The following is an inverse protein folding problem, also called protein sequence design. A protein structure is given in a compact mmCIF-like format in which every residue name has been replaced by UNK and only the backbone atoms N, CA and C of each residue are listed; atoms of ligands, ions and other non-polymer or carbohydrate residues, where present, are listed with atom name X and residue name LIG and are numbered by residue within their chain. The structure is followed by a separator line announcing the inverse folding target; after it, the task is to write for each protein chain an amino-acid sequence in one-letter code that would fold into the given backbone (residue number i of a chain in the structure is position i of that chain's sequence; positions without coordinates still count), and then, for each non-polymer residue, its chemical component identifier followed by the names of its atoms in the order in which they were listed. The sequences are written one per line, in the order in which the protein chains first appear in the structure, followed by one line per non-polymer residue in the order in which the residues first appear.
data_IF_960897201576
#
_entry.id   IF_960897201576
#
_cell.length_a   1.000
_cell.length_b   1.000
_cell.length_c   1.000
_cell.angle_alpha   90.00
_cell.angle_beta   90.00
_cell.angle_gamma   90.00
#
_symmetry.space_group_name_H-M   'P 1'
#
loop_
_entity.id
_entity.type
_entity.pdbx_description
1 polymer ?
#
# COMPACT_ATOMS: atom_id res chain seq x y z
N UNK A 1 -11.50 -5.09 16.99
CA UNK A 1 -12.63 -3.71 17.24
C UNK A 1 -13.98 -4.24 18.01
N UNK A 2 -14.12 -3.71 19.16
CA UNK A 2 -15.18 -4.36 19.83
C UNK A 2 -16.95 -3.82 19.79
N UNK A 3 -16.64 -2.32 19.03
CA UNK A 3 -17.57 -1.25 18.66
C UNK A 3 -17.67 -1.69 17.36
N UNK A 4 -17.42 -2.40 16.35
CA UNK A 4 -17.57 -2.74 14.91
C UNK A 4 -17.54 -1.70 14.17
N UNK A 5 -16.62 -0.34 14.98
CA UNK A 5 -17.25 0.66 13.87
C UNK A 5 -15.83 1.50 13.08
N UNK A 6 -14.44 1.26 13.36
CA UNK A 6 -13.09 1.87 12.87
C UNK A 6 -13.78 1.54 11.17
N UNK A 7 -13.08 0.79 11.27
CA UNK A 7 -12.94 0.07 9.36
C UNK A 7 -14.00 1.05 8.67
N UNK A 8 -14.80 1.22 9.23
CA UNK A 8 -16.25 2.03 8.76
C UNK A 8 -16.33 2.77 8.69
N UNK A 9 -15.74 3.98 9.82
CA UNK A 9 -15.63 5.48 9.93
C UNK A 9 -14.36 5.92 9.88
N UNK A 10 -13.35 5.33 9.07
CA UNK A 10 -12.20 5.41 8.36
C UNK A 10 -12.64 5.07 6.75
N UNK A 11 -13.08 4.07 6.08
CA UNK A 11 -13.67 4.35 4.84
C UNK A 11 -14.62 5.47 4.62
N UNK A 12 -15.52 5.70 5.26
CA UNK A 12 -16.56 6.94 5.53
C UNK A 12 -15.42 8.22 5.38
N UNK A 13 -14.49 8.46 5.82
CA UNK A 13 -13.91 9.50 6.13
C UNK A 13 -12.67 9.96 4.76
N UNK A 14 -12.48 8.10 4.27
CA UNK A 14 -11.58 8.45 3.17
C UNK A 14 -12.24 8.62 2.06
N UNK A 15 -13.59 8.37 1.95
CA UNK A 15 -14.47 8.98 1.09
C UNK A 15 -15.04 10.49 0.95
N UNK A 16 -15.23 11.26 2.36
CA UNK A 16 -15.07 12.15 2.48
C UNK A 16 -14.49 13.10 1.90
N UNK A 17 -13.18 12.50 2.12
CA UNK A 17 -11.84 13.53 1.74
C UNK A 17 -11.28 13.22 0.10
N UNK A 18 -12.58 12.81 -0.53
CA UNK A 18 -12.34 12.25 -2.08
C UNK A 18 -11.32 11.53 -1.89
N UNK A 19 -10.79 10.64 -1.72
CA UNK A 19 -9.61 9.65 -1.80
C UNK A 19 -10.33 8.71 -3.43
N UNK A 20 -9.38 8.50 -4.29
CA UNK A 20 -9.98 8.10 -5.36
C UNK A 20 -10.35 6.93 -5.33
N UNK A 21 -10.27 6.23 -4.81
CA UNK A 21 -11.47 5.03 -4.28
C UNK A 21 -10.56 4.61 -2.59
N UNK A 22 -11.75 4.03 -2.20
CA UNK A 22 -12.44 3.64 -1.02
C UNK A 22 -13.43 2.48 -1.18
N UNK A 23 -12.93 1.34 -0.14
CA UNK A 23 -13.91 0.20 -0.49
C UNK A 23 -15.43 0.43 0.34
N UNK A 24 -16.38 -0.11 -0.79
CA UNK A 24 -17.41 -0.05 -0.10
C UNK A 24 -17.50 -0.92 1.00
N UNK A 25 -18.61 -0.75 2.49
CA UNK A 25 -18.55 -1.43 3.27
C UNK A 25 -20.38 -1.21 3.90
N UNK A 26 -20.95 -2.09 4.30
CA UNK A 26 -22.39 -1.77 5.33
C UNK A 26 -22.34 -3.04 6.35
N UNK A 27 -23.43 -2.53 6.69
CA UNK A 27 -23.74 -3.44 7.93
C UNK A 27 -24.70 -4.35 7.81
N UNK A 28 -24.60 -6.27 8.23
CA UNK A 28 -25.06 -6.83 7.90
C UNK A 28 -25.28 -7.56 8.84
N UNK A 29 -26.63 -8.13 9.20
CA UNK A 29 -26.96 -9.20 10.14
C UNK A 29 -26.60 -10.72 9.57
N UNK A 30 -25.88 -11.23 10.29
CA UNK A 30 -25.49 -13.14 9.71
C UNK A 30 -25.83 -14.14 10.00
N UNK A 31 -27.28 -14.86 9.48
CA UNK A 31 -27.81 -16.04 9.26
C UNK A 31 -27.04 -17.02 8.73
N UNK A 32 -26.38 -18.48 9.23
CA UNK A 32 -25.30 -19.25 8.89
C UNK A 32 -26.49 -20.55 9.55
N UNK A 33 -26.65 -21.51 8.51
CA UNK A 33 -27.32 -22.35 8.71
C UNK A 33 -28.55 -22.33 9.24
N UNK A 34 -29.72 -20.86 9.32
CA UNK A 34 -30.79 -20.89 10.11
C UNK A 34 -30.51 -19.99 11.44
N UNK A 35 -29.06 -20.12 11.83
CA UNK A 35 -29.33 -19.24 13.07
C UNK A 35 -27.96 -18.03 13.10
N UNK A 36 -28.88 -16.51 13.81
CA UNK A 36 -27.72 -15.87 13.88
C UNK A 36 -26.29 -15.98 14.70
N UNK A 37 -26.03 -15.34 13.77
CA UNK A 37 -24.41 -15.09 13.73
C UNK A 37 -24.12 -13.61 14.39
N UNK A 38 -24.83 -12.53 14.30
CA UNK A 38 -24.83 -10.93 14.93
C UNK A 38 -24.59 -10.30 13.97
N UNK A 39 -24.47 -8.91 14.37
CA UNK A 39 -23.64 -8.19 13.24
C UNK A 39 -22.25 -8.48 12.62
N UNK A 40 -22.05 -8.23 11.25
CA UNK A 40 -20.59 -7.65 10.68
C UNK A 40 -20.87 -6.74 9.76
N UNK A 41 -19.74 -6.49 9.31
CA UNK A 41 -18.94 -5.28 8.47
C UNK A 41 -19.12 -5.96 7.16
N UNK A 42 -19.59 -5.99 6.17
CA UNK A 42 -19.49 -6.43 4.92
C UNK A 42 -18.77 -5.69 4.22
N UNK A 43 -17.66 -5.55 3.52
CA UNK A 43 -16.43 -4.74 2.99
C UNK A 43 -15.99 -5.28 1.60
N UNK A 44 -16.37 -4.48 0.69
CA UNK A 44 -15.29 -4.59 -0.61
C UNK A 44 -13.70 -5.10 0.15
N UNK A 45 -13.49 -6.16 -0.62
CA UNK A 45 -11.71 -6.27 -0.39
C UNK A 45 -10.97 -5.50 -1.76
N UNK A 46 -10.08 -4.58 -1.47
CA UNK A 46 -9.17 -3.71 -2.12
C UNK A 46 -8.66 -4.87 -3.23
N UNK A 47 -9.35 -4.73 -4.37
CA UNK A 47 -8.69 -5.38 -5.70
C UNK A 47 -8.89 -4.68 -6.91
N UNK A 48 -7.87 -4.52 -7.96
CA UNK A 48 -8.17 -4.02 -9.20
C UNK A 48 -9.10 -4.26 -9.81
N UNK A 49 -9.99 -3.47 -10.32
CA UNK A 49 -11.37 -4.14 -11.16
C UNK A 49 -11.83 -2.32 -11.60
N UNK A 50 -13.17 -2.39 -12.47
CA UNK A 50 -13.57 -1.19 -12.41
C UNK A 50 -14.50 -0.46 -12.00
N UNK A 51 -14.59 -1.08 -10.57
CA UNK A 51 -15.66 -0.79 -9.29
C UNK A 51 -14.88 -0.65 -8.05
N UNK A 52 -13.36 -1.41 -8.06
CA UNK A 52 -12.23 -1.36 -7.15
C UNK A 52 -11.30 -0.21 -7.18
N UNK A 53 -10.15 -0.45 -7.25
CA UNK A 53 -9.32 0.46 -7.79
C UNK A 53 -9.19 0.30 -9.27
N UNK A 54 -9.76 1.05 -9.93
CA UNK A 54 -9.75 1.47 -11.04
C UNK A 54 -8.28 1.86 -11.73
N UNK A 55 -7.49 0.93 -12.07
CA UNK A 55 -6.60 1.10 -13.07
C UNK A 55 -6.38 0.03 -14.00
N UNK A 56 -5.38 -0.05 -14.67
CA UNK A 56 -4.87 -1.11 -16.05
C UNK A 56 -5.21 -2.63 -14.96
N UNK A 57 -6.00 -3.42 -15.43
CA UNK A 57 -5.50 -4.49 -15.05
C UNK A 57 -4.78 -5.55 -15.47
N UNK A 58 -3.34 -5.61 -15.06
CA UNK A 58 -1.96 -5.93 -15.93
C UNK A 58 -2.60 -7.67 -15.28
N UNK A 59 -3.27 -7.95 -14.50
CA UNK A 59 -3.23 -9.71 -14.60
C UNK A 59 -4.27 -10.14 -15.46
N UNK A 60 -5.43 -9.35 -16.22
CA UNK A 60 -5.72 -9.65 -17.08
C UNK A 60 -4.64 -9.78 -18.59
N UNK A 61 -3.93 -8.95 -18.82
CA UNK A 61 -3.32 -8.73 -19.90
C UNK A 61 -2.17 -9.92 -19.77
N UNK A 62 -1.82 -10.20 -18.43
CA UNK A 62 -0.71 -11.49 -18.71
C UNK A 62 -1.56 -13.02 -18.78
N UNK A 63 -2.98 -12.65 -18.38
CA UNK A 63 -3.50 -13.95 -18.71
C UNK A 63 -3.74 -14.12 -20.20
N UNK A 64 -4.16 -13.14 -21.25
CA UNK A 64 -4.20 -13.01 -22.39
C UNK A 64 -2.73 -13.55 -23.43
N UNK A 65 -1.52 -13.36 -22.71
CA UNK A 65 -0.50 -13.42 -23.30
C UNK A 65 0.22 -15.08 -22.40
N UNK A 66 -0.75 -15.34 -21.58
CA UNK A 66 -0.37 -17.06 -20.84
C UNK A 66 -1.21 -17.34 -20.12
N UNK A 67 -1.71 -18.59 -21.31
CA UNK A 67 -2.98 -19.32 -20.56
C UNK A 67 -3.09 -20.42 -20.36
N UNK A 68 -1.42 -20.72 -19.15
CA UNK A 68 -1.64 -21.11 -17.97
C UNK A 68 -1.39 -20.16 -16.85
N UNK A 69 -1.49 -19.13 -16.59
CA UNK A 69 -1.64 -18.01 -15.74
C UNK A 69 -2.26 -18.59 -14.60
N UNK A 70 -2.05 -18.33 -13.52
CA UNK A 70 -2.43 -19.52 -12.17
C UNK A 70 -2.61 -20.44 -12.19
N UNK A 71 -2.32 -21.28 -13.17
CA UNK A 71 -1.94 -22.83 -12.76
C UNK A 71 -0.47 -23.58 -12.95
N UNK A 72 -0.15 -23.75 -11.79
CA UNK A 72 1.35 -24.64 -11.91
C UNK A 72 2.15 -23.14 -12.09
N UNK A 73 1.97 -22.77 -11.68
CA UNK A 73 3.14 -21.15 -11.45
C UNK A 73 4.03 -21.75 -10.83
N UNK A 74 5.16 -21.49 -11.38
CA UNK A 74 6.64 -21.46 -10.35
C UNK A 74 7.15 -20.00 -10.29
N UNK A 75 7.40 -19.76 -9.26
CA UNK A 75 8.19 -18.67 -8.92
C UNK A 75 9.97 -18.44 -8.79
N UNK A 76 10.59 -17.75 -8.30
CA UNK A 76 11.89 -17.78 -8.10
C UNK A 76 12.52 -16.15 -7.18
N UNK A 77 13.52 -16.71 -6.15
CA UNK A 77 13.92 -15.46 -5.77
C UNK A 77 15.25 -14.73 -5.99
N UNK A 78 15.13 -13.54 -6.50
CA UNK A 78 16.16 -12.70 -6.79
C UNK A 78 17.40 -12.09 -5.49
N UNK A 79 18.59 -12.68 -5.27
CA UNK A 79 19.48 -11.93 -4.56
C UNK A 79 20.04 -10.38 -4.82
N UNK A 80 19.10 -9.77 -6.03
CA UNK A 80 19.66 -8.71 -6.24
C UNK A 80 19.05 -7.51 -4.88
N UNK A 81 19.42 -6.37 -5.00
CA UNK A 81 19.53 -5.14 -3.84
C UNK A 81 17.78 -5.35 -3.61
N UNK A 82 16.76 -5.56 -3.85
CA UNK A 82 15.85 -5.82 -3.52
C UNK A 82 15.33 -6.89 -3.13
N UNK A 83 15.63 -8.06 -3.09
CA UNK A 83 14.98 -9.21 -2.76
C UNK A 83 13.58 -9.82 -3.33
N UNK A 84 13.75 -9.86 -4.34
CA UNK A 84 12.27 -10.13 -4.94
C UNK A 84 11.95 -11.16 -5.27
N UNK A 85 10.51 -11.41 -5.01
CA UNK A 85 10.04 -12.92 -5.52
C UNK A 85 9.10 -12.74 -6.41
N UNK A 86 9.26 -13.28 -7.79
CA UNK A 86 8.50 -13.08 -9.00
C UNK A 86 8.33 -14.29 -9.90
N UNK A 87 7.36 -14.74 -10.83
CA UNK A 87 7.03 -15.62 -11.86
C UNK A 87 7.80 -16.02 -12.53
N UNK A 88 8.41 -17.29 -12.64
CA UNK A 88 9.06 -17.50 -14.16
C UNK A 88 8.30 -17.87 -15.28
N UNK A 89 8.90 -17.99 -16.24
CA UNK A 89 8.09 -18.24 -17.86
C UNK A 89 6.78 -17.72 -17.99
N UNK A 90 6.74 -16.60 -17.63
CA UNK A 90 5.41 -15.69 -18.22
C UNK A 90 6.02 -14.85 -19.13
N UNK A 91 5.15 -14.60 -20.27
CA UNK A 91 5.51 -13.61 -21.12
C UNK A 91 5.24 -12.13 -20.61
N UNK A 92 5.83 -11.44 -20.72
CA UNK A 92 5.32 -10.02 -19.88
C UNK A 92 4.09 -9.02 -20.19
N UNK A 93 3.01 -8.38 -20.55
CA UNK A 93 2.51 -7.46 -21.05
C UNK A 93 3.07 -6.53 -21.81
N UNK A 94 2.96 -5.79 -22.84
CA UNK A 94 3.87 -4.84 -23.50
C UNK A 94 3.75 -3.50 -22.96
N UNK A 95 3.29 -3.58 -21.69
CA UNK A 95 3.45 -2.49 -20.91
C UNK A 95 3.32 -2.87 -19.71
N UNK A 96 4.57 -2.71 -19.24
CA UNK A 96 4.87 -3.03 -17.37
C UNK A 96 4.52 -1.85 -16.76
N UNK A 97 4.32 -0.69 -17.01
CA UNK A 97 4.88 0.40 -16.22
C UNK A 97 3.33 0.68 -15.10
N UNK A 98 2.12 0.23 -15.30
CA UNK A 98 1.06 -0.04 -14.79
C UNK A 98 0.24 -0.76 -14.11
N UNK A 99 -0.70 -0.74 -13.64
CA UNK A 99 -1.56 -2.22 -13.16
C UNK A 99 -1.09 -2.70 -12.27
N UNK A 100 -0.48 -2.20 -10.96
CA UNK A 100 0.02 -2.78 -9.54
C UNK A 100 -1.05 -1.74 -8.19
N UNK A 101 -0.96 -3.06 -7.57
CA UNK A 101 -1.27 -2.72 -5.88
C UNK A 101 -0.54 -3.15 -5.28
N UNK A 102 -0.05 -2.05 -4.22
CA UNK A 102 0.91 -2.98 -3.33
C UNK A 102 0.36 -2.96 -2.07
N UNK A 103 0.78 -3.88 -0.82
CA UNK A 103 0.66 -3.78 -0.08
C UNK A 103 1.84 -3.75 1.34
N UNK A 104 2.24 -2.37 2.00
CA UNK A 104 3.26 -2.52 2.92
C UNK A 104 2.71 -3.93 4.30
N UNK A 105 3.86 -4.85 4.15
CA UNK A 105 3.79 -6.21 4.82
C UNK A 105 4.90 -6.18 5.97
N UNK A 106 5.51 -5.51 7.28
CA UNK A 106 6.27 -5.88 8.07
C UNK A 106 7.42 -5.54 7.51
N UNK A 107 8.51 -6.59 7.75
CA UNK A 107 10.07 -6.46 7.25
C UNK A 107 10.16 -7.64 5.84
N UNK A 108 8.81 -8.32 5.85
CA UNK A 108 8.94 -8.90 4.65
C UNK A 108 7.34 -9.83 3.66
N UNK A 109 7.60 -10.00 2.58
CA UNK A 109 6.09 -10.07 2.02
C UNK A 109 6.07 -11.21 2.17
N UNK A 110 4.66 -11.60 2.07
CA UNK A 110 3.95 -13.34 2.32
C UNK A 110 2.88 -13.49 1.31
N UNK A 111 3.03 -13.07 0.40
CA UNK A 111 2.40 -13.23 -1.33
C UNK A 111 3.48 -13.56 -1.95
N UNK A 112 3.16 -14.59 -2.74
CA UNK A 112 4.16 -14.98 -3.96
C UNK A 112 4.53 -13.75 -4.73
N UNK A 113 4.12 -12.84 -5.22
CA UNK A 113 5.43 -11.71 -5.74
C UNK A 113 5.16 -10.54 -4.71
N UNK A 114 6.38 -10.59 -4.69
CA UNK A 114 6.57 -8.82 -3.62
C UNK A 114 8.24 -8.87 -3.62
N UNK A 115 8.90 -7.96 -2.57
CA UNK A 115 10.37 -7.16 -2.24
C UNK A 115 10.20 -7.27 -1.34
N UNK A 116 11.75 -6.49 -0.76
CA UNK A 116 12.00 -5.92 0.14
C UNK A 116 12.83 -4.67 -0.21
N UNK A 117 12.37 -3.67 0.57
CA UNK A 117 12.87 -2.37 0.60
C UNK A 117 14.54 -2.38 1.37
N UNK A 118 15.07 -1.17 0.80
CA UNK A 118 16.35 -0.82 1.67
C UNK A 118 16.41 -0.71 3.19
N UNK A 119 15.32 -0.02 3.38
CA UNK A 119 15.05 0.04 4.70
C UNK A 119 13.95 -1.34 5.33
N UNK A 120 14.59 -2.47 4.68
CA UNK A 120 14.01 -3.76 5.17
C UNK A 120 12.29 -3.81 5.04
N UNK A 121 11.82 -3.18 4.38
CA UNK A 121 10.22 -3.49 4.82
C UNK A 121 9.66 -4.67 3.12
N UNK A 122 9.46 -5.16 3.84
CA UNK A 122 8.20 -6.60 2.99
C UNK A 122 7.25 -5.36 2.15
N UNK A 123 7.07 -5.92 0.72
CA UNK A 123 6.01 -4.90 0.10
C UNK A 123 5.60 -6.56 -0.64
N UNK A 124 3.96 -6.47 -0.53
CA UNK A 124 3.67 -7.11 -1.29
C UNK A 124 3.13 -6.59 -2.00
N UNK A 125 3.38 -7.62 -3.81
CA UNK A 125 2.48 -7.15 -5.00
C UNK A 125 0.72 -7.67 -4.99
N UNK A 126 0.17 -7.45 -4.70
CA UNK A 126 -1.58 -7.79 -4.09
C UNK A 126 -1.82 -8.13 -6.13
N UNK A 127 -1.60 -7.41 -6.66
CA UNK A 127 -1.90 -7.60 -8.42
C UNK A 127 -0.62 -7.20 -9.18
N UNK A 128 -0.82 -7.67 -10.32
CA UNK A 128 -1.03 -8.74 -10.67
C UNK A 128 -0.36 -9.69 -9.86
N UNK A 129 -0.98 -11.19 -9.26
CA UNK A 129 -0.53 -11.94 -7.90
C UNK A 129 0.70 -12.13 -8.49
N UNK A 130 0.45 -13.01 -9.79
CA UNK A 130 1.97 -13.95 -10.33
C UNK A 130 2.58 -12.67 -11.42
N UNK A 131 3.16 -12.00 -10.95
CA UNK A 131 4.39 -11.37 -11.69
C UNK A 131 5.49 -11.39 -12.34
N UNK A 132 5.64 -11.44 -13.68
CA UNK A 132 7.04 -11.73 -14.10
C UNK A 132 8.33 -11.00 -13.31
N UNK A 133 9.46 -11.42 -13.95
CA UNK A 133 10.49 -10.88 -13.76
C UNK A 133 10.87 -9.24 -13.76
N UNK A 134 10.55 -8.98 -14.96
CA UNK A 134 10.65 -7.30 -15.45
C UNK A 134 9.61 -6.64 -14.82
N UNK A 135 8.30 -6.78 -14.99
CA UNK A 135 7.15 -6.12 -14.06
C UNK A 135 7.47 -5.87 -13.11
N UNK A 136 8.29 -7.52 -12.14
CA UNK A 136 8.55 -7.31 -10.43
C UNK A 136 10.23 -5.83 -10.35
N UNK A 137 11.19 -6.35 -11.61
CA UNK A 137 12.08 -5.42 -11.12
C UNK A 137 11.65 -3.96 -11.40
N UNK A 138 10.62 -3.73 -12.26
CA UNK A 138 10.23 -2.33 -12.80
C UNK A 138 9.35 -1.68 -11.33
N UNK A 139 9.03 -2.55 -10.74
CA UNK A 139 7.48 -2.01 -9.97
C UNK A 139 8.58 -1.90 -8.44
N UNK A 140 9.56 -2.91 -8.22
CA UNK A 140 10.63 -2.34 -6.92
C UNK A 140 11.69 -1.19 -6.93
N UNK A 141 11.71 -1.19 -8.42
CA UNK A 141 12.70 0.35 -8.46
C UNK A 141 12.27 1.41 -8.65
N UNK A 142 11.05 1.65 -8.99
CA UNK A 142 10.35 3.01 -8.55
C UNK A 142 9.85 2.94 -7.20
N UNK A 143 9.50 2.00 -6.47
CA UNK A 143 9.24 1.63 -5.35
C UNK A 143 10.64 2.81 -4.47
N UNK A 144 11.41 1.39 -4.47
CA UNK A 144 12.92 2.08 -3.62
C UNK A 144 12.85 3.61 -4.45
N UNK A 145 13.11 4.03 -5.91
CA UNK A 145 13.15 5.56 -6.06
C UNK A 145 12.33 6.59 -5.14
N UNK A 146 11.48 6.49 -4.35
CA UNK A 146 10.68 6.74 -3.87
C UNK A 146 10.79 6.66 -2.15
N UNK A 147 11.21 5.45 -2.02
CA UNK A 147 11.53 5.39 -0.30
C UNK A 147 13.13 5.94 -0.52
N UNK A 148 13.57 5.73 -1.28
CA UNK A 148 15.53 6.43 -1.49
C UNK A 148 15.03 8.21 -1.19
N UNK A 149 13.73 8.48 -1.63
CA UNK A 149 13.54 10.08 -2.14
C UNK A 149 13.30 10.46 -0.81
N UNK A 150 12.43 9.81 -0.10
CA UNK A 150 11.95 9.78 1.61
C UNK A 150 12.81 9.98 2.60
N UNK A 151 13.68 9.14 2.54
CA UNK A 151 15.06 8.50 3.07
C UNK A 151 16.03 10.03 3.07
N UNK A 152 16.14 10.64 1.51
CA UNK A 152 17.35 11.17 1.31
C UNK A 152 17.68 12.28 2.37
N UNK A 153 18.82 12.72 2.61
CA UNK A 153 19.42 13.65 4.15
C UNK A 153 20.20 15.06 2.98
N UNK A 154 20.84 16.01 4.06
CA UNK A 154 22.05 16.50 3.63
C UNK A 154 22.83 16.09 4.26
N UNK A 155 24.10 17.49 3.82
CA UNK A 155 25.35 17.39 4.93
C UNK A 155 25.44 17.28 6.22
N UNK A 156 23.57 17.49 6.84
CA UNK A 156 23.95 17.82 8.29
C UNK A 156 22.60 16.94 8.95
N UNK A 157 22.45 16.36 7.94
CA UNK A 157 21.35 14.98 8.13
C UNK A 157 20.03 14.94 8.11
N UNK A 158 19.65 16.55 8.06
CA UNK A 158 18.21 17.16 7.38
C UNK A 158 17.78 16.27 6.24
N UNK A 159 16.17 15.69 6.26
CA UNK A 159 15.94 15.16 5.15
C UNK A 159 15.76 16.04 4.48
N UNK A 160 15.40 15.84 3.14
CA UNK A 160 15.46 16.76 2.23
C UNK A 160 14.29 16.38 1.21
N UNK A 161 13.71 15.31 1.22
CA UNK A 161 12.74 14.89 0.23
C UNK A 161 12.95 14.02 -1.47
N UNK A 162 14.39 14.27 -1.43
CA UNK A 162 15.33 14.54 -2.73
C UNK A 162 16.22 13.36 -2.79
N UNK A 163 16.31 12.58 -3.93
CA UNK A 163 16.86 11.57 -4.41
C UNK A 163 18.27 12.22 -4.84
N UNK A 164 19.24 11.03 -4.82
CA UNK A 164 20.34 11.13 -5.65
C UNK A 164 20.53 11.55 -7.19
N UNK A 165 19.27 11.53 -7.68
CA UNK A 165 18.92 11.96 -8.84
C UNK A 165 18.24 12.87 -9.04
N UNK A 166 18.18 13.86 -7.94
CA UNK A 166 17.47 14.89 -7.77
C UNK A 166 16.17 14.84 -7.86
N UNK A 167 15.22 13.82 -8.29
CA UNK A 167 13.76 13.77 -7.52
C UNK A 167 13.07 13.88 -6.13
N UNK A 168 12.26 14.55 -6.44
CA UNK A 168 11.53 14.41 -5.11
C UNK A 168 10.24 12.99 -5.27
N UNK A 169 9.89 13.24 -3.79
CA UNK A 169 9.56 11.80 -3.53
C UNK A 169 8.06 12.09 -4.01
N UNK A 170 7.33 13.09 -3.79
CA UNK A 170 6.44 13.71 -4.71
C UNK A 170 5.95 13.40 -6.26
N UNK A 171 7.29 13.31 -6.87
CA UNK A 171 8.05 12.84 -8.28
C UNK A 171 7.11 11.62 -8.52
N UNK A 172 7.15 10.72 -7.44
CA UNK A 172 6.79 9.17 -7.80
C UNK A 172 5.29 8.85 -6.96
N UNK A 173 5.54 9.75 -6.15
CA UNK A 173 4.06 9.14 -5.83
C UNK A 173 2.77 10.57 -5.55
N UNK A 174 1.36 10.55 -5.43
CA UNK A 174 0.50 11.76 -5.63
C UNK A 174 0.46 12.14 -4.00
N UNK A 175 0.75 13.26 -3.87
CA UNK A 175 1.30 13.91 -2.96
C UNK A 175 0.00 14.40 -1.24
N UNK A 176 -1.01 14.65 -2.45
CA UNK A 176 -2.47 14.86 -1.37
C UNK A 176 -2.88 13.91 -0.90
N UNK A 177 -2.48 12.35 -1.93
CA UNK A 177 -2.92 11.28 -1.13
C UNK A 177 -2.10 10.84 0.12
N UNK A 178 -0.65 11.12 -0.46
CA UNK A 178 0.01 10.40 0.73
C UNK A 178 -0.05 11.37 1.87
N UNK A 179 -0.40 12.62 2.43
CA UNK A 179 -1.05 13.59 3.08
C UNK A 179 -1.85 13.28 3.99
N UNK A 180 -3.36 12.64 2.92
CA UNK A 180 -4.35 11.89 3.34
C UNK A 180 -4.45 11.00 4.45
N UNK A 181 -3.74 9.80 3.44
CA UNK A 181 -3.45 8.79 4.00
C UNK A 181 -2.50 8.89 5.75
N UNK A 182 -1.33 9.93 5.77
CA UNK A 182 -0.67 9.62 7.37
C UNK A 182 -1.95 10.53 7.89
N UNK A 183 -2.42 11.63 7.84
CA UNK A 183 -3.57 12.23 8.73
C UNK A 183 -4.48 11.64 9.15
N UNK A 184 -5.18 10.73 8.19
CA UNK A 184 -6.02 9.65 8.60
C UNK A 184 -5.43 8.24 9.74
N UNK A 185 -4.56 8.31 9.01
CA UNK A 185 -3.64 7.16 10.45
C UNK A 185 -2.84 7.82 11.67
N UNK A 186 -2.74 8.82 11.79
CA UNK A 186 -2.35 9.67 12.26
C UNK A 186 -3.75 10.12 13.13
N UNK A 187 -4.80 10.15 13.09
CA UNK A 187 -5.99 10.56 13.62
C UNK A 187 -6.57 9.71 14.46
N UNK A 188 -6.30 8.01 13.13
CA UNK A 188 -6.83 6.82 14.22
C UNK A 188 -6.11 6.54 15.04
N UNK A 189 -4.87 7.04 15.35
CA UNK A 189 -3.74 6.76 16.25
C UNK A 189 -3.64 5.06 16.16
N UNK A 190 -3.32 4.59 14.88
CA UNK A 190 -3.07 3.41 14.07
C UNK A 190 -1.91 2.67 14.18
N UNK A 191 -1.68 1.98 15.41
CA UNK A 191 -0.44 1.08 16.22
C UNK A 191 0.42 0.34 14.74
N UNK A 192 -0.38 -0.03 13.51
CA UNK A 192 0.11 -0.81 12.27
C UNK A 192 0.43 0.27 11.17
N UNK A 193 -0.20 1.68 11.57
CA UNK A 193 -0.12 2.67 10.12
C UNK A 193 0.98 2.63 9.59
N UNK A 194 1.98 2.19 8.80
CA UNK A 194 2.88 2.60 8.16
C UNK A 194 4.02 1.19 8.67
N UNK A 195 3.32 0.17 9.69
CA UNK A 195 4.13 -1.24 9.56
C UNK A 195 3.50 -2.41 8.99
N UNK A 196 2.40 -2.11 8.49
CA UNK A 196 1.38 -3.03 7.59
C UNK A 196 0.06 -2.78 7.31
N UNK A 197 -0.56 -3.24 6.37
CA UNK A 197 -1.59 -2.89 5.73
C UNK A 197 -1.82 -1.37 5.13
N UNK A 198 -0.39 -1.05 4.83
CA UNK A 198 -0.76 0.05 4.32
C UNK A 198 -0.54 -0.09 2.48
N UNK A 199 -1.37 0.29 1.77
CA UNK A 199 -1.56 0.30 0.10
C UNK A 199 -0.99 1.16 -0.34
N UNK A 200 -0.53 0.92 -1.75
CA UNK A 200 -0.44 2.13 -2.79
C UNK A 200 -0.70 1.23 -3.66
N UNK A 201 -1.11 2.36 -4.73
CA UNK A 201 -1.63 1.44 -6.25
C UNK A 201 -0.88 2.60 -7.66
N UNK A 202 -0.40 1.83 -8.26
CA UNK A 202 0.15 2.59 -9.40
C UNK A 202 -0.37 2.09 -11.07
N UNK A 203 -0.50 3.46 -11.77
CA UNK A 203 -1.00 3.25 -13.01
C UNK A 203 -0.09 3.70 -13.94
N UNK A 204 -0.09 3.32 -15.21
CA UNK A 204 0.52 3.23 -16.16
C UNK A 204 0.47 4.96 -16.60
N UNK A 205 1.63 5.61 -16.76
CA UNK A 205 1.60 7.34 -17.11
C UNK A 205 1.61 7.98 -15.82
N UNK A 206 0.85 7.48 -14.61
CA UNK A 206 0.53 8.39 -13.67
C UNK A 206 1.60 7.87 -12.62
N UNK A 207 1.32 8.31 -11.08
CA UNK A 207 2.50 8.51 -10.28
C UNK A 207 1.35 7.30 -9.12
N UNK A 208 2.15 6.62 -8.41
CA UNK A 208 1.93 5.95 -6.85
C UNK A 208 0.62 6.95 -6.23
N UNK A 209 -0.36 6.42 -5.97
CA UNK A 209 -1.30 6.57 -5.03
C UNK A 209 -1.16 6.14 -3.24
N UNK A 210 -1.07 6.92 -2.42
CA UNK A 210 -1.27 6.28 -1.22
C UNK A 210 -2.65 6.17 -1.18
N UNK A 211 -2.87 4.30 -0.34
CA UNK A 211 -4.17 3.91 -0.46
C UNK A 211 -4.63 2.70 -1.14
N UNK A 212 -5.55 2.23 -1.31
CA UNK A 212 -6.35 2.89 -0.42
C UNK A 212 -6.92 2.56 1.22
N UNK A 213 -7.58 3.41 1.79
CA UNK A 213 -7.47 3.01 3.77
C UNK A 213 -8.01 1.20 3.55
N UNK A 214 -7.36 0.94 4.44
CA UNK A 214 -7.80 -0.92 4.73
C UNK A 214 -6.79 -0.92 6.60
N UNK A 215 -8.01 -2.02 7.28
CA UNK A 215 -7.47 -2.61 8.43
C UNK A 215 -7.33 -1.70 9.66
N UNK A 216 -8.10 -1.02 9.68
CA UNK A 216 -8.69 0.34 10.98
C UNK A 216 -9.34 -0.50 12.27
N UNK A 217 -8.89 -2.02 12.47
CA UNK A 217 -9.62 -2.22 13.63
C UNK A 217 -8.98 -2.14 15.00
N UNK A 218 -7.94 -1.60 15.07
CA UNK A 218 -6.71 -1.53 16.03
C UNK A 218 -6.71 -0.31 16.46
N UNK A 219 -7.34 0.48 15.90
CA UNK A 219 -7.07 2.02 15.87
C UNK A 219 -8.12 2.41 17.27
N UNK A 220 -7.64 3.88 17.60
CA UNK A 220 -8.75 4.85 18.54
C UNK A 220 -8.07 4.32 20.26
N UNK A 221 -7.13 3.61 20.49
CA UNK A 221 -7.13 2.93 21.33
C UNK A 221 -7.39 1.51 21.90
N UNK A 222 -8.01 0.53 20.90
CA UNK A 222 -8.16 -0.43 20.93
C UNK A 222 -7.50 -1.56 20.58
N UNK A 223 -5.82 -1.53 20.19
CA UNK A 223 -5.04 -2.22 19.88
C UNK A 223 -4.00 -2.17 20.87
N UNK A 224 -2.65 -2.34 20.58
CA UNK A 224 -1.50 -2.43 21.82
C UNK A 224 -1.12 -1.02 22.40
N UNK A 225 -1.73 -0.21 22.07
CA UNK A 225 -0.96 1.01 22.10
C UNK A 225 -2.44 1.50 23.21
N UNK A 226 -3.11 1.38 24.39
CA UNK A 226 -3.86 1.93 25.34
C UNK A 226 -3.38 3.34 25.76
N UNK A 227 -2.16 4.38 25.33
CA UNK A 227 -2.19 5.61 25.34
C UNK A 227 -2.21 6.39 23.84
N UNK A 228 -3.10 7.50 23.60
CA UNK A 228 -2.88 8.08 23.08
C UNK A 228 -1.53 8.98 23.49
N UNK A 229 -0.61 8.54 22.41
CA UNK A 229 0.54 9.47 22.28
C UNK A 229 0.44 10.03 20.86
N UNK A 230 0.25 11.39 21.06
CA UNK A 230 0.49 12.73 19.97
C UNK A 230 1.48 12.24 18.48
N UNK A 231 2.17 10.97 18.79
CA UNK A 231 2.96 11.20 17.97
C UNK A 231 3.72 9.32 17.79
N UNK A 232 2.57 8.89 16.83
CA UNK A 232 2.66 7.60 15.96
C UNK A 232 3.80 8.00 14.56
N UNK A 233 3.83 9.00 14.50
CA UNK A 233 5.22 9.63 13.85
C UNK A 233 6.40 9.08 14.12
N UNK A 234 6.52 8.94 15.41
CA UNK A 234 8.08 8.37 16.50
C UNK A 234 8.51 6.53 16.05
N UNK A 235 7.79 6.00 15.56
CA UNK A 235 7.80 4.48 15.89
C UNK A 235 7.73 3.95 14.19
N UNK A 236 7.27 4.59 12.93
CA UNK A 236 6.91 4.35 11.98
C UNK A 236 7.92 4.27 10.65
N UNK A 237 8.32 3.59 10.14
CA UNK A 237 9.06 3.66 8.43
C UNK A 237 8.95 4.87 7.61
N UNK A 238 7.82 5.14 7.02
CA UNK A 238 7.99 6.24 6.41
C UNK A 238 7.55 7.69 6.66
N UNK A 239 6.25 7.10 8.02
CA UNK A 239 5.84 8.11 8.18
C UNK A 239 7.11 9.16 9.40
N UNK A 240 7.90 8.45 10.37
CA UNK A 240 9.09 9.43 10.61
C UNK A 240 9.75 10.24 9.63
N UNK A 241 10.37 9.83 8.64
CA UNK A 241 11.07 10.43 7.65
C UNK A 241 9.83 11.73 6.91
N UNK A 242 9.01 11.48 6.51
CA UNK A 242 7.70 12.21 5.98
C UNK A 242 7.56 13.28 6.55
N UNK A 243 7.70 13.46 7.86
CA UNK A 243 7.52 14.54 8.80
C UNK A 243 8.29 15.26 8.95
N UNK A 244 9.64 14.76 8.79
CA UNK A 244 10.66 15.51 8.85
C UNK A 244 11.29 16.94 7.73
N UNK A 245 10.63 15.86 6.50
CA UNK A 245 10.68 16.52 5.42
C UNK A 245 10.40 17.99 5.32
N UNK A 246 10.58 19.48 5.34
CA UNK A 246 9.66 20.46 4.90
C UNK A 246 8.43 20.95 4.38
N UNK A 247 8.85 20.18 2.96
CA UNK A 247 7.27 20.93 2.69
C UNK A 247 6.20 19.86 2.87
N UNK A 248 6.59 18.32 2.99
CA UNK A 248 5.85 17.76 3.75
C UNK A 248 4.56 18.00 4.87
N UNK A 249 5.85 18.43 5.74
CA UNK A 249 5.31 18.98 7.19
C UNK A 249 4.59 20.23 7.06
N UNK A 250 4.59 20.72 6.03
CA UNK A 250 3.66 22.21 5.73
C UNK A 250 2.52 21.85 4.66
N UNK A 251 2.56 20.81 4.19
CA UNK A 251 1.22 20.07 3.79
C UNK A 251 0.52 19.54 4.86
N UNK A 252 0.88 19.20 6.21
CA UNK A 252 0.39 18.48 6.99
C UNK A 252 -0.62 19.96 7.83
N UNK A 253 0.41 20.80 8.07
CA UNK A 253 -0.45 21.97 9.15
C UNK A 253 -1.74 22.61 8.23
#
# INVERSE_FOLDING_TARGET
DATLMHDKLFKDMAASLQMPYTASCNWVNLYYDGEYRGVYLLSEKNTVKSTGVNITDMEDAYKEQNPSYGTDMQTASSKNAYGMTYTTGLTEPGDITGGYLLELNHDRPDEVSGFITRQGKGMNVKSPEWCGEEAMRYISEYYQAFEDAVYATDKSGNYTGVNAEGKHYYDYVDRDSLVKIFLMQELALNPDGFISSLYFYKDAGKKMYAGPIWDQDMTLGTGWTKQISPETTDYHYLAQALIQIPDFHAAVL
#
